data_IF_547697934681
#
_entry.id   IF_547697934681
#
_cell.length_a   1.000
_cell.length_b   1.000
_cell.length_c   1.000
_cell.angle_alpha   90.00
_cell.angle_beta   90.00
_cell.angle_gamma   90.00
#
_symmetry.space_group_name_H-M   'P 1'
#
loop_
_entity.id
_entity.type
_entity.pdbx_description
1 polymer ?
#
# COMPACT_ATOMS: atom_id res chain seq x y z
N UNK A 1 -30.09 49.67 -37.28
CA UNK A 1 -29.86 50.37 -35.90
C UNK A 1 -31.04 49.17 -35.22
N UNK A 2 -30.25 48.82 -34.20
CA UNK A 2 -30.49 48.51 -32.61
C UNK A 2 -29.80 47.73 -32.16
N UNK A 3 -29.64 48.24 -31.10
CA UNK A 3 -28.55 47.40 -30.18
C UNK A 3 -29.29 46.10 -29.43
N UNK A 4 -28.51 45.15 -28.97
CA UNK A 4 -28.54 44.67 -28.18
C UNK A 4 -26.88 43.71 -27.65
N UNK A 5 -26.22 44.22 -26.94
CA UNK A 5 -25.03 43.68 -26.61
C UNK A 5 -25.62 42.97 -24.55
N UNK A 6 -25.62 40.93 -24.96
CA UNK A 6 -25.91 40.52 -23.49
C UNK A 6 -24.61 40.08 -23.26
N UNK A 7 -24.29 41.05 -22.04
CA UNK A 7 -23.47 40.28 -20.99
C UNK A 7 -23.69 39.49 -20.21
N UNK A 8 -23.34 38.27 -20.52
CA UNK A 8 -22.95 37.16 -19.45
C UNK A 8 -22.30 36.91 -18.62
N UNK A 9 -22.77 37.86 -17.86
CA UNK A 9 -22.25 37.91 -15.84
C UNK A 9 -21.99 36.46 -15.63
N UNK A 10 -20.78 35.76 -15.87
CA UNK A 10 -20.63 34.67 -15.08
C UNK A 10 -20.35 35.02 -13.78
N UNK A 11 -21.27 34.55 -12.96
CA UNK A 11 -21.21 34.70 -10.99
C UNK A 11 -20.34 32.98 -10.94
N UNK A 12 -18.58 33.97 -10.06
CA UNK A 12 -18.00 32.78 -10.12
C UNK A 12 -18.51 32.53 -8.27
N UNK A 13 -19.01 31.14 -8.78
CA UNK A 13 -19.36 30.63 -7.72
C UNK A 13 -18.12 29.49 -7.04
N UNK A 14 -17.25 30.76 -5.95
CA UNK A 14 -16.33 29.91 -4.97
C UNK A 14 -16.84 29.08 -4.13
N UNK A 15 -17.22 27.89 -4.43
CA UNK A 15 -17.34 26.54 -3.15
C UNK A 15 -16.26 26.28 -2.14
N UNK A 16 -16.64 27.26 -1.75
CA UNK A 16 -15.78 27.36 -0.51
C UNK A 16 -15.45 25.99 0.48
N UNK A 17 -14.75 25.41 0.68
CA UNK A 17 -14.40 23.93 1.27
C UNK A 17 -13.48 24.29 2.21
N UNK A 18 -14.55 24.84 3.19
CA UNK A 18 -13.80 24.93 4.79
C UNK A 18 -13.31 23.38 5.23
N UNK A 19 -11.92 23.29 5.36
CA UNK A 19 -11.09 22.70 6.25
C UNK A 19 -10.70 22.95 7.40
N UNK A 20 -11.48 22.12 8.24
CA UNK A 20 -11.06 22.60 9.86
C UNK A 20 -9.28 22.83 10.03
N UNK A 21 -9.00 24.25 10.02
CA UNK A 21 -7.79 24.18 10.78
C UNK A 21 -7.58 24.04 12.14
N UNK A 22 -6.94 22.69 12.50
CA UNK A 22 -6.32 22.89 13.86
C UNK A 22 -5.14 23.68 14.00
N UNK A 23 -5.11 25.25 14.38
CA UNK A 23 -4.42 26.01 14.25
C UNK A 23 -3.22 25.62 15.69
N UNK A 24 -1.85 24.89 14.85
CA UNK A 24 -0.54 25.24 15.54
C UNK A 24 0.53 25.63 14.15
N UNK A 25 0.62 27.43 15.04
CA UNK A 25 1.57 28.01 13.97
C UNK A 25 3.20 27.50 14.22
N UNK A 26 3.50 26.92 13.35
CA UNK A 26 4.72 26.75 13.03
C UNK A 26 5.61 25.68 12.25
N UNK A 27 5.57 26.06 10.78
CA UNK A 27 5.91 24.79 9.97
C UNK A 27 4.73 24.02 9.23
N UNK A 28 4.09 24.60 8.60
CA UNK A 28 3.10 23.67 7.03
C UNK A 28 4.24 22.84 6.98
N UNK A 29 4.43 21.42 7.42
CA UNK A 29 5.62 20.38 6.33
C UNK A 29 4.30 19.79 5.51
N UNK A 30 4.00 20.42 4.61
CA UNK A 30 3.43 19.42 3.41
C UNK A 30 4.06 18.03 3.42
N UNK A 31 3.38 17.34 3.90
CA UNK A 31 3.83 15.58 4.04
C UNK A 31 3.21 15.22 3.22
N UNK A 32 3.55 14.93 1.82
CA UNK A 32 3.62 14.42 0.73
C UNK A 32 2.82 12.72 1.06
N UNK A 33 1.42 12.50 2.04
CA UNK A 33 1.21 11.08 2.11
C UNK A 33 -0.07 11.14 1.41
N UNK A 34 0.26 10.13 0.16
CA UNK A 34 -1.07 9.82 -0.48
C UNK A 34 -2.22 8.93 -0.02
N UNK A 35 -2.19 8.97 0.78
CA UNK A 35 -3.21 8.67 1.56
C UNK A 35 -3.97 9.00 2.80
N UNK A 36 -3.43 10.91 2.13
CA UNK A 36 -4.09 11.65 3.03
C UNK A 36 -5.03 12.52 1.78
N UNK A 37 -4.76 12.23 0.92
CA UNK A 37 -5.84 12.52 -0.73
C UNK A 37 -6.46 11.45 -1.53
N UNK A 38 -6.16 9.96 -0.77
CA UNK A 38 -7.12 9.24 -1.80
C UNK A 38 -7.12 8.07 -0.85
N UNK A 39 -8.68 7.36 -0.70
CA UNK A 39 -9.19 6.76 -0.52
C UNK A 39 -8.50 5.33 -0.35
N UNK A 40 -7.73 4.55 1.01
CA UNK A 40 -7.09 3.11 0.85
C UNK A 40 -8.04 1.75 0.20
N UNK A 41 -7.00 1.05 -0.63
CA UNK A 41 -7.97 0.19 -1.45
C UNK A 41 -8.21 -0.41 -0.33
N UNK A 42 -9.46 -1.08 -0.01
CA UNK A 42 -10.17 -2.07 0.86
C UNK A 42 -10.37 -3.17 0.12
N UNK A 43 -10.08 -4.04 -0.39
CA UNK A 43 -10.36 -5.43 -0.91
C UNK A 43 -10.71 -6.77 -0.10
N UNK A 44 -11.98 -7.75 -0.30
CA UNK A 44 -11.74 -8.86 -0.29
C UNK A 44 -10.45 -9.88 -0.69
N UNK A 45 -10.66 -11.03 -0.38
CA UNK A 45 -9.59 -11.85 -1.25
C UNK A 45 -9.57 -11.93 -2.83
N UNK A 46 -11.10 -12.02 -3.54
CA UNK A 46 -11.18 -11.97 -4.90
C UNK A 46 -10.22 -10.66 -5.43
N UNK A 47 -10.72 -9.77 -4.91
CA UNK A 47 -10.14 -8.22 -4.55
C UNK A 47 -8.45 -8.28 -4.82
N UNK A 48 -8.14 -8.99 -3.96
CA UNK A 48 -7.05 -9.48 -3.83
C UNK A 48 -5.92 -10.51 -4.41
N UNK A 49 -6.85 -11.26 -5.13
CA UNK A 49 -6.31 -12.03 -6.15
C UNK A 49 -5.89 -11.51 -7.47
N UNK A 50 -6.33 -10.63 -7.87
CA UNK A 50 -6.02 -9.73 -9.18
C UNK A 50 -4.31 -9.46 -8.87
N UNK A 51 -3.91 -8.74 -7.40
CA UNK A 51 -2.90 -8.49 -7.18
C UNK A 51 -1.49 -9.71 -7.45
N UNK A 52 -2.28 -11.01 -6.76
CA UNK A 52 -1.55 -11.75 -6.33
C UNK A 52 -1.06 -12.94 -8.36
N UNK A 53 -1.60 -12.66 -9.37
CA UNK A 53 -1.81 -12.78 -10.96
C UNK A 53 -0.89 -12.54 -11.61
N UNK A 54 0.19 -11.78 -10.83
CA UNK A 54 1.18 -11.29 -11.93
C UNK A 54 0.53 -10.34 -13.10
N UNK A 55 -0.24 -9.06 -12.85
CA UNK A 55 -0.67 -8.23 -13.58
C UNK A 55 0.37 -7.75 -15.04
N UNK A 56 1.12 -7.28 -14.81
CA UNK A 56 2.68 -7.16 -15.58
C UNK A 56 3.80 -8.26 -15.40
N UNK A 57 3.71 -8.86 -16.49
CA UNK A 57 4.77 -10.25 -16.85
C UNK A 57 6.34 -9.56 -16.94
N UNK A 58 6.57 -8.18 -17.03
CA UNK A 58 7.92 -7.91 -16.87
C UNK A 58 8.31 -7.63 -15.53
N UNK A 59 7.58 -7.46 -14.58
CA UNK A 59 7.46 -7.04 -13.41
C UNK A 59 7.81 -8.29 -12.20
N UNK A 60 8.82 -7.93 -11.18
CA UNK A 60 9.18 -8.68 -10.20
C UNK A 60 8.04 -8.04 -8.87
N UNK A 61 7.22 -8.98 -8.05
CA UNK A 61 6.26 -8.36 -7.28
C UNK A 61 6.67 -8.70 -5.59
N UNK A 62 6.84 -8.27 -4.92
CA UNK A 62 7.12 -8.63 -3.59
C UNK A 62 5.56 -8.10 -2.66
N UNK A 63 5.43 -9.17 -2.05
CA UNK A 63 3.62 -8.62 -1.16
C UNK A 63 4.16 -9.25 0.21
N UNK A 64 3.65 -8.42 0.97
CA UNK A 64 4.22 -8.46 2.48
C UNK A 64 2.84 -8.23 3.54
N UNK A 65 2.21 -9.58 3.64
CA UNK A 65 1.51 -9.15 5.06
C UNK A 65 1.78 -8.34 5.65
N UNK A 66 1.00 -7.94 6.53
CA UNK A 66 1.73 -6.63 8.06
C UNK A 66 0.30 -6.65 8.44
N UNK A 67 0.30 -6.15 9.53
CA UNK A 67 -0.94 -5.62 10.44
C UNK A 67 0.10 -4.37 11.74
N UNK A 68 -0.79 -3.13 11.59
CA UNK A 68 0.17 -1.98 12.80
C UNK A 68 -0.21 -2.59 14.14
N UNK A 69 -0.35 -4.05 14.06
CA UNK A 69 -0.62 -5.03 15.73
C UNK A 69 0.40 -5.41 15.94
N UNK A 70 1.02 -5.91 14.73
CA UNK A 70 2.09 -6.92 15.15
C UNK A 70 3.24 -6.14 14.81
N UNK A 71 4.46 -5.98 15.65
CA UNK A 71 5.03 -5.96 16.21
C UNK A 71 6.58 -5.95 15.02
N UNK A 72 6.87 -7.19 15.24
CA UNK A 72 7.67 -7.66 14.19
C UNK A 72 7.63 -7.03 12.43
N UNK A 73 6.09 -7.42 11.99
CA UNK A 73 5.58 -6.89 10.89
C UNK A 73 6.24 -5.10 11.02
N UNK A 74 5.57 -4.43 11.87
CA UNK A 74 6.34 -2.81 11.64
C UNK A 74 8.06 -2.71 11.88
N UNK A 75 8.82 -3.34 12.24
CA UNK A 75 9.60 -3.34 12.13
C UNK A 75 10.24 -3.43 11.14
N UNK A 76 9.91 -4.20 10.20
CA UNK A 76 11.01 -4.48 8.70
C UNK A 76 10.03 -3.73 8.03
N UNK A 77 9.02 -2.91 7.69
CA UNK A 77 8.53 -1.82 6.92
C UNK A 77 9.72 -0.92 6.50
N UNK A 78 10.51 -0.85 7.24
CA UNK A 78 11.83 0.23 6.17
C UNK A 78 12.00 -0.83 5.50
N UNK A 79 12.39 -1.61 5.92
CA UNK A 79 13.08 -2.70 4.85
C UNK A 79 12.50 -2.98 3.13
N UNK A 80 11.48 -3.07 3.32
CA UNK A 80 10.68 -3.15 2.09
C UNK A 80 10.40 -1.60 1.55
N UNK A 81 10.16 -0.64 2.08
CA UNK A 81 10.14 0.52 1.71
C UNK A 81 11.56 0.83 0.83
N UNK A 82 12.74 0.66 1.48
CA UNK A 82 13.86 0.49 0.97
C UNK A 82 14.39 0.00 -0.58
N UNK A 83 13.40 -0.86 -0.31
CA UNK A 83 13.54 -1.79 -1.45
C UNK A 83 13.26 -2.24 -2.70
N UNK A 84 11.57 -1.55 -2.26
CA UNK A 84 11.10 -0.77 -3.07
C UNK A 84 11.68 0.83 -3.79
N UNK A 85 12.39 1.46 -3.18
CA UNK A 85 12.81 2.44 -3.77
C UNK A 85 13.95 1.91 -4.88
N UNK A 86 14.98 1.42 -4.02
CA UNK A 86 16.21 0.74 -4.76
C UNK A 86 16.14 -0.04 -6.26
N UNK A 87 15.01 -0.33 -6.10
CA UNK A 87 14.57 -1.59 -7.39
C UNK A 87 13.16 -1.14 -8.16
N UNK A 88 13.33 0.14 -7.83
CA UNK A 88 12.08 0.92 -8.43
C UNK A 88 12.39 0.97 -10.32
N UNK A 89 13.70 1.20 -10.73
CA UNK A 89 14.01 1.26 -11.93
C UNK A 89 14.64 -0.27 -12.86
N UNK A 90 14.21 -1.37 -12.02
CA UNK A 90 14.92 -2.91 -11.87
C UNK A 90 13.00 -3.57 -11.80
N UNK A 91 12.29 -3.23 -12.26
CA UNK A 91 10.78 -3.89 -12.48
C UNK A 91 10.64 -3.97 -11.34
N UNK A 92 10.66 -3.84 -9.83
CA UNK A 92 10.55 -4.46 -9.32
C UNK A 92 9.17 -3.32 -7.90
N UNK A 93 8.21 -4.47 -7.90
CA UNK A 93 6.90 -3.72 -7.04
C UNK A 93 6.51 -4.12 -5.65
N UNK A 94 6.91 -3.41 -4.89
CA UNK A 94 6.54 -3.83 -3.46
C UNK A 94 4.63 -3.08 -3.04
N UNK A 95 4.16 -4.15 -2.80
CA UNK A 95 3.06 -4.00 -2.41
C UNK A 95 2.70 -4.38 -0.88
N UNK A 96 2.19 -3.56 0.03
CA UNK A 96 2.06 -3.88 1.71
C UNK A 96 0.36 -4.14 1.98
N UNK A 97 0.56 -5.30 2.05
CA UNK A 97 -1.12 -5.89 2.62
C UNK A 97 -1.08 -5.87 3.51
N UNK A 98 -2.15 -4.95 3.98
CA UNK A 98 -2.73 -4.93 5.79
C UNK A 98 -3.52 -5.94 5.80
N UNK A 99 -3.43 -6.19 6.58
CA UNK A 99 -4.33 -6.82 7.49
C UNK A 99 -5.06 -6.33 9.13
N UNK A 100 -4.82 -5.25 9.24
CA UNK A 100 -5.46 -4.36 10.17
C UNK A 100 -7.13 -4.71 10.35
N UNK A 101 -7.50 -4.72 11.33
CA UNK A 101 -9.36 -4.93 11.32
C UNK A 101 -9.67 -4.24 10.75
N UNK A 102 -11.29 -3.66 10.06
CA UNK A 102 -11.77 -3.22 9.65
C UNK A 102 -12.09 -1.40 10.74
N UNK A 103 -12.47 -2.13 11.79
CA UNK A 103 -12.45 -1.18 13.04
C UNK A 103 -11.25 -0.26 13.12
N UNK A 104 -10.12 -0.85 13.15
CA UNK A 104 -8.66 0.33 13.16
C UNK A 104 -8.56 0.75 12.20
N UNK A 105 -8.97 0.52 10.56
CA UNK A 105 -8.24 1.59 9.62
C UNK A 105 -8.25 2.96 9.74
N UNK A 106 -9.10 3.03 10.48
CA UNK A 106 -9.27 4.31 10.46
C UNK A 106 -8.47 5.29 11.85
N UNK A 107 -8.42 4.38 13.09
CA UNK A 107 -7.78 4.84 14.15
C UNK A 107 -6.54 4.45 14.43
N UNK A 108 -6.25 3.36 13.49
CA UNK A 108 -4.18 3.11 13.75
C UNK A 108 -3.71 2.76 12.28
N UNK A 109 -4.39 2.22 11.52
CA UNK A 109 -3.72 1.78 10.15
C UNK A 109 -3.60 3.26 9.29
N UNK A 110 -4.48 4.45 9.06
CA UNK A 110 -4.38 5.58 8.48
C UNK A 110 -3.18 6.73 9.57
N UNK A 111 -3.40 6.95 10.80
CA UNK A 111 -2.36 7.44 11.75
C UNK A 111 -1.03 6.82 11.21
N UNK A 112 -0.95 5.67 11.57
CA UNK A 112 0.58 4.80 11.09
C UNK A 112 1.31 4.85 9.76
N UNK A 113 0.02 5.04 8.54
CA UNK A 113 0.86 5.64 7.20
C UNK A 113 1.16 6.89 7.43
N UNK A 114 0.19 7.81 8.11
CA UNK A 114 1.16 9.41 7.94
C UNK A 114 2.66 9.27 9.05
N UNK A 115 2.41 8.53 10.05
CA UNK A 115 3.44 8.92 10.54
C UNK A 115 4.55 8.30 10.22
N UNK A 116 4.36 7.22 9.70
CA UNK A 116 6.13 6.52 9.09
C UNK A 116 6.06 6.88 7.89
N UNK A 117 5.21 8.04 6.73
CA UNK A 117 5.19 7.80 5.46
C UNK A 117 5.98 7.02 4.25
N UNK A 118 4.82 6.16 4.38
CA UNK A 118 4.84 4.69 3.60
C UNK A 118 4.55 5.17 2.24
N UNK A 119 5.49 4.70 1.36
CA UNK A 119 5.28 5.32 -0.15
C UNK A 119 4.55 4.17 -0.53
N UNK A 120 5.72 2.67 -0.65
CA UNK A 120 4.61 1.73 -1.00
C UNK A 120 3.03 1.74 -1.73
N UNK A 121 2.22 1.17 -2.40
CA UNK A 121 1.01 0.43 -2.02
C UNK A 121 0.78 -0.05 -1.32
N UNK A 122 -0.27 0.22 -0.51
CA UNK A 122 -0.82 -0.17 0.95
C UNK A 122 -2.42 -0.49 0.10
N UNK A 123 -2.83 -2.29 0.34
CA UNK A 123 -3.88 -2.83 0.21
C UNK A 123 -4.78 -2.96 1.46
N UNK A 124 -5.44 -2.88 1.91
CA UNK A 124 -6.31 -3.01 3.35
C UNK A 124 -6.89 -4.94 2.62
N UNK A 125 -6.88 -5.85 2.96
CA UNK A 125 -7.45 -7.15 3.23
C UNK A 125 -8.32 -7.08 4.13
N UNK A 126 -9.99 -7.14 3.69
CA UNK A 126 -11.27 -7.23 4.38
C UNK A 126 -11.83 -8.27 4.23
N UNK A 127 -11.16 -9.45 4.42
CA UNK A 127 -11.84 -10.99 3.98
C UNK A 127 -11.70 -11.39 5.54
N UNK A 128 -13.15 -12.15 5.83
CA UNK A 128 -13.37 -12.44 7.56
C UNK A 128 -12.88 -14.11 7.52
N UNK A 129 -12.75 -14.60 6.20
CA UNK A 129 -12.94 -15.83 6.15
C UNK A 129 -11.16 -16.22 5.46
N UNK A 130 -10.40 -16.06 6.34
CA UNK A 130 -8.85 -16.31 6.20
C UNK A 130 -8.78 -17.64 6.31
N UNK A 131 -9.48 -19.29 6.83
CA UNK A 131 -9.30 -20.13 6.78
C UNK A 131 -9.30 -20.86 5.12
N UNK A 132 -9.98 -20.05 4.19
CA UNK A 132 -10.01 -20.30 3.04
C UNK A 132 -9.47 -19.57 2.31
N UNK A 133 -9.13 -18.09 2.38
CA UNK A 133 -8.11 -17.61 1.32
C UNK A 133 -6.46 -17.70 1.92
N UNK A 134 -6.35 -18.28 3.00
CA UNK A 134 -4.72 -18.27 3.28
C UNK A 134 -3.91 -19.47 2.60
N UNK A 135 -4.64 -20.53 2.73
CA UNK A 135 -4.10 -21.55 1.32
C UNK A 135 -3.88 -21.05 -0.16
N UNK A 136 -4.77 -20.02 -0.42
CA UNK A 136 -4.79 -19.62 -1.93
C UNK A 136 -3.83 -18.95 -2.52
N UNK A 137 -3.13 -18.71 -1.18
CA UNK A 137 -2.19 -17.62 -0.91
C UNK A 137 -0.53 -18.58 -1.12
N UNK A 138 -0.64 -19.06 0.00
CA UNK A 138 0.50 -20.60 0.02
C UNK A 138 -0.66 -21.53 0.87
N UNK A 139 -0.31 -22.61 0.29
CA UNK A 139 -0.85 -23.92 1.10
C UNK A 139 -0.32 -24.36 2.14
N UNK A 140 0.62 -23.86 2.69
CA UNK A 140 1.77 -24.01 3.91
C UNK A 140 2.01 -22.41 5.01
N UNK A 141 1.16 -21.57 4.42
CA UNK A 141 1.39 -20.73 5.41
C UNK A 141 0.03 -20.76 6.64
N UNK A 142 0.28 -21.08 8.09
CA UNK A 142 -0.06 -20.83 9.22
C UNK A 142 -1.49 -19.99 9.20
N UNK A 143 -0.97 -18.57 8.94
CA UNK A 143 -1.91 -17.88 9.14
C UNK A 143 -1.08 -16.57 9.64
N UNK A 144 0.07 -17.33 10.22
CA UNK A 144 1.24 -16.07 10.80
C UNK A 144 1.62 -15.41 9.87
N UNK A 145 1.73 -13.74 11.08
CA UNK A 145 2.46 -12.56 10.06
C UNK A 145 3.64 -12.30 11.02
N UNK A 146 4.74 -12.15 10.32
CA UNK A 146 4.81 -11.39 9.19
C UNK A 146 5.23 -12.42 8.22
N UNK A 147 4.08 -12.63 6.78
CA UNK A 147 4.63 -13.08 5.45
C UNK A 147 5.03 -12.63 4.39
N UNK A 148 5.96 -12.89 3.33
CA UNK A 148 5.81 -12.17 2.01
C UNK A 148 5.68 -13.32 0.95
N UNK A 149 5.47 -12.97 0.13
CA UNK A 149 5.34 -13.87 -1.20
C UNK A 149 6.44 -12.85 -2.33
N UNK A 150 6.74 -13.22 -2.93
CA UNK A 150 7.71 -13.04 -3.87
C UNK A 150 7.52 -13.91 -4.97
N UNK A 151 7.24 -12.91 -6.30
CA UNK A 151 6.57 -13.68 -7.31
C UNK A 151 7.22 -12.67 -8.41
N UNK A 152 7.15 -13.84 -9.73
CA UNK A 152 7.41 -13.37 -11.12
C UNK A 152 7.00 -14.01 -12.03
N UNK A 153 7.00 -13.68 -13.72
CA UNK A 153 6.27 -15.19 -14.54
C UNK A 153 6.99 -16.84 -14.26
N UNK A 154 8.33 -16.51 -13.98
CA UNK A 154 9.00 -17.65 -13.64
C UNK A 154 8.99 -18.76 -12.33
N UNK A 155 8.70 -18.22 -11.78
CA UNK A 155 8.69 -18.47 -9.98
C UNK A 155 8.07 -17.68 -9.05
N UNK A 156 7.89 -18.20 -8.03
CA UNK A 156 6.71 -17.96 -6.54
C UNK A 156 7.61 -18.32 -5.74
N UNK A 157 7.93 -17.83 -4.79
CA UNK A 157 8.31 -18.23 -3.03
C UNK A 157 7.46 -17.32 -1.92
N UNK A 158 7.55 -18.41 -1.48
CA UNK A 158 6.28 -17.97 -0.13
C UNK A 158 7.54 -17.43 1.11
N UNK A 159 7.42 -16.73 2.01
CA UNK A 159 8.48 -16.73 3.21
C UNK A 159 7.41 -16.37 4.67
N UNK A 160 7.10 -17.04 5.30
CA UNK A 160 6.71 -16.64 6.83
C UNK A 160 7.41 -16.87 7.91
N UNK A 161 8.08 -15.78 7.73
CA UNK A 161 9.53 -15.24 8.78
C UNK A 161 9.53 -13.62 8.19
N UNK A 162 10.19 -12.94 9.65
CA UNK A 162 10.34 -11.59 9.40
C UNK A 162 12.05 -11.63 8.40
N UNK A 163 12.21 -10.49 8.35
CA UNK A 163 13.04 -9.72 7.15
C UNK A 163 13.97 -8.83 7.53
N UNK A 164 15.52 -8.71 8.16
CA UNK A 164 15.70 -7.75 7.73
C UNK A 164 16.31 -7.58 6.19
N UNK A 165 16.92 -5.98 5.92
CA UNK A 165 17.12 -5.71 4.40
C UNK A 165 18.15 -6.60 3.62
N UNK A 166 19.18 -7.10 4.07
CA UNK A 166 19.93 -8.00 3.87
C UNK A 166 19.53 -9.60 3.09
N UNK A 167 18.97 -9.55 4.07
CA UNK A 167 17.80 -11.17 3.67
C UNK A 167 17.15 -11.12 2.49
N UNK A 168 16.15 -9.81 2.81
CA UNK A 168 14.99 -9.76 1.81
C UNK A 168 15.86 -9.04 0.77
N UNK A 169 17.12 -8.56 0.46
CA UNK A 169 17.23 -8.13 -0.47
C UNK A 169 18.16 -9.75 -1.52
N UNK A 170 18.94 -10.39 -0.61
CA UNK A 170 19.44 -11.54 -0.74
C UNK A 170 18.16 -12.40 -1.40
N UNK A 171 17.02 -12.83 -1.08
CA UNK A 171 15.58 -12.94 -1.73
C UNK A 171 15.17 -12.80 -3.21
N UNK A 172 15.17 -10.98 -2.99
CA UNK A 172 14.68 -10.59 -4.03
C UNK A 172 15.39 -10.78 -5.53
N UNK A 173 17.22 -10.78 -5.25
CA UNK A 173 17.97 -11.17 -6.22
C UNK A 173 17.98 -12.07 -7.09
N UNK A 174 17.10 -13.56 -6.20
CA UNK A 174 17.40 -14.17 -7.16
C UNK A 174 15.76 -14.51 -7.71
N UNK A 175 15.40 -13.38 -7.98
CA UNK A 175 14.11 -13.40 -8.70
C UNK A 175 14.63 -12.17 -10.16
N UNK A 176 16.13 -11.90 -9.77
CA UNK A 176 16.27 -10.88 -11.04
C UNK A 176 17.83 -11.41 -11.48
N UNK A 177 18.60 -12.39 -11.39
CA UNK A 177 19.03 -13.03 -11.95
C UNK A 177 18.75 -13.40 -13.44
N UNK A 178 19.21 -13.02 -14.55
CA UNK A 178 19.00 -13.81 -15.37
C UNK A 178 20.49 -14.52 -15.92
#
# INVERSE_FOLDING_TARGET
MKHLFLILTFTFFAFGNQYISILNSNQIKIVDAPYLKQDLKIVDFDGLEQYLAAKDKSKTYVINFWATWCAPCVKELPYFEQLNTTYADKKVEVILVSLDFPKQIESKLKPFLLKNKLKSEVIVLNDVDANTWIPKVDKNWSGAIPATLIYNTQKTVFYEQSFDYIALETELKQFLKQ
#
